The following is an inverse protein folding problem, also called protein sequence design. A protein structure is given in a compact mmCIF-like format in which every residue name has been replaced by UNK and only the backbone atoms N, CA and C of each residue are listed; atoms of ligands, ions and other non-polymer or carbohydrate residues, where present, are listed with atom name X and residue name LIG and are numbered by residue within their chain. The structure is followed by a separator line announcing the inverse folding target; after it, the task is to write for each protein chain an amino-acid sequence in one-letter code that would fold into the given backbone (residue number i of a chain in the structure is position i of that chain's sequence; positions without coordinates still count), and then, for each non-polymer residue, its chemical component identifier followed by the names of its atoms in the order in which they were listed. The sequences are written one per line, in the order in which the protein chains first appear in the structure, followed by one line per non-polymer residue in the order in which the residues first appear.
data_IF_427444581783
#
_entry.id   IF_427444581783
#
_cell.length_a   1.000
_cell.length_b   1.000
_cell.length_c   1.000
_cell.angle_alpha   90.00
_cell.angle_beta   90.00
_cell.angle_gamma   90.00
#
_symmetry.space_group_name_H-M   'P 1'
#
loop_
_entity.id
_entity.type
_entity.pdbx_description
1 polymer ?
#
# COMPACT_ATOMS: atom_id res chain seq x y z
N UNK A 1 -19.08 -7.76 13.11
CA UNK A 1 -18.67 -7.20 12.44
C UNK A 1 -17.59 -5.84 13.28
N UNK A 2 -16.19 -6.89 13.30
CA UNK A 2 -15.24 -5.81 14.24
C UNK A 2 -14.31 -5.97 13.59
N UNK A 3 -13.53 -6.63 12.75
CA UNK A 3 -12.50 -7.13 11.99
C UNK A 3 -11.35 -6.20 11.35
N UNK A 4 -11.99 -5.52 10.64
CA UNK A 4 -11.53 -4.14 9.82
C UNK A 4 -10.63 -3.25 10.47
N UNK A 5 -10.79 -3.01 11.54
CA UNK A 5 -9.88 -1.98 11.89
C UNK A 5 -8.56 -1.91 12.54
N UNK A 6 -8.05 -3.03 12.84
CA UNK A 6 -7.08 -2.97 13.13
C UNK A 6 -5.33 -3.94 12.08
N UNK A 7 -5.76 -3.56 10.99
CA UNK A 7 -4.48 -3.79 10.53
C UNK A 7 -3.29 -3.03 10.58
N UNK A 8 -2.45 -3.27 11.18
CA UNK A 8 -1.24 -2.67 12.09
C UNK A 8 -0.59 -1.94 10.93
N UNK A 9 0.02 -0.87 10.88
CA UNK A 9 1.13 0.08 10.27
C UNK A 9 2.16 -0.57 9.41
N UNK A 10 2.35 -1.81 10.81
CA UNK A 10 3.12 -2.85 9.61
C UNK A 10 2.75 -3.39 8.42
N UNK A 11 1.66 -4.01 9.31
CA UNK A 11 1.34 -4.83 8.17
C UNK A 11 0.80 -4.68 7.14
N UNK A 12 0.59 -3.19 6.87
CA UNK A 12 -0.09 -2.64 5.35
C UNK A 12 1.54 -2.08 4.51
N UNK A 13 2.58 -2.20 5.13
CA UNK A 13 3.74 -1.59 4.34
C UNK A 13 4.29 -3.32 4.09
N UNK A 14 4.77 -4.25 4.83
CA UNK A 14 4.65 -5.47 4.01
C UNK A 14 3.45 -5.87 3.12
N UNK A 15 3.01 -5.61 3.26
CA UNK A 15 1.66 -5.91 1.83
C UNK A 15 2.09 -4.97 0.76
N UNK A 16 2.29 -3.92 0.74
CA UNK A 16 3.08 -2.69 -0.05
C UNK A 16 4.37 -3.58 -0.74
N UNK A 17 5.60 -3.85 0.26
CA UNK A 17 6.66 -4.47 -0.51
C UNK A 17 5.84 -5.61 -1.01
N UNK A 18 5.13 -6.79 -0.80
CA UNK A 18 4.55 -7.79 -1.59
C UNK A 18 4.26 -7.46 -2.94
N UNK A 19 3.47 -6.51 -2.83
CA UNK A 19 2.67 -6.39 -4.12
C UNK A 19 3.64 -5.63 -5.01
N UNK A 20 4.16 -4.58 -4.48
CA UNK A 20 6.01 -3.94 -5.22
C UNK A 20 6.68 -5.35 -5.96
N UNK A 21 6.82 -5.96 -4.86
CA UNK A 21 7.69 -7.14 -5.64
C UNK A 21 7.29 -7.94 -6.58
N UNK A 22 5.96 -8.19 -6.75
CA UNK A 22 5.36 -9.15 -7.27
C UNK A 22 5.30 -8.19 -8.77
N UNK A 23 4.68 -7.02 -8.51
CA UNK A 23 4.55 -5.66 -10.35
C UNK A 23 6.24 -5.89 -10.48
N UNK A 24 6.91 -5.75 -10.29
CA UNK A 24 8.52 -5.64 -10.98
C UNK A 24 8.72 -6.93 -11.35
N UNK A 25 8.85 -8.46 -10.87
CA UNK A 25 8.84 -9.48 -11.43
C UNK A 25 7.44 -10.12 -12.45
N UNK A 26 6.74 -9.67 -12.61
CA UNK A 26 5.11 -9.53 -13.18
C UNK A 26 5.67 -8.53 -14.86
N UNK A 27 6.29 -7.18 -14.61
CA UNK A 27 6.27 -6.57 -15.26
C UNK A 27 7.79 -6.66 -16.22
N UNK A 28 8.50 -6.97 -15.29
CA UNK A 28 9.85 -7.60 -15.97
C UNK A 28 9.95 -8.83 -17.03
N UNK A 29 9.18 -9.74 -16.40
CA UNK A 29 8.78 -11.06 -17.08
C UNK A 29 7.60 -10.65 -18.64
N UNK A 30 6.73 -9.39 -18.66
CA UNK A 30 6.15 -9.67 -19.77
C UNK A 30 7.05 -8.57 -20.95
N UNK A 31 7.81 -7.80 -20.14
CA UNK A 31 8.93 -7.01 -20.78
C UNK A 31 9.77 -7.75 -21.65
N UNK A 32 10.60 -8.34 -21.21
CA UNK A 32 10.77 -9.95 -22.21
C UNK A 32 10.51 -10.35 -22.69
N UNK A 33 9.68 -11.29 -22.62
CA UNK A 33 8.58 -11.72 -23.62
C UNK A 33 8.05 -10.88 -24.56
N UNK A 34 7.99 -9.74 -24.57
CA UNK A 34 7.26 -8.97 -25.52
C UNK A 34 9.13 -8.45 -26.36
N UNK A 35 9.93 -8.16 -25.54
CA UNK A 35 11.07 -8.15 -26.34
C UNK A 35 11.22 -9.31 -27.30
N UNK A 36 11.14 -10.89 -26.75
CA UNK A 36 11.32 -11.82 -27.68
C UNK A 36 10.87 -12.26 -28.71
N UNK A 37 9.09 -11.23 -28.71
CA UNK A 37 8.46 -11.92 -30.02
C UNK A 37 8.53 -11.10 -30.48
N UNK A 38 8.67 -9.73 -30.74
CA UNK A 38 9.36 -8.42 -30.81
C UNK A 38 10.51 -8.87 -32.29
N UNK A 39 11.67 -9.25 -31.65
CA UNK A 39 13.17 -10.19 -32.12
C UNK A 39 12.68 -10.76 -32.92
N UNK A 40 12.20 -11.99 -32.57
CA UNK A 40 11.66 -13.23 -33.60
C UNK A 40 11.34 -12.68 -34.92
N UNK A 41 9.82 -11.69 -34.70
CA UNK A 41 9.56 -11.37 -36.39
C UNK A 41 10.03 -10.49 -36.75
N UNK A 42 11.15 -9.72 -36.05
CA UNK A 42 11.81 -8.95 -37.17
C UNK A 42 12.93 -9.92 -37.65
N UNK A 43 13.46 -10.68 -37.12
CA UNK A 43 15.06 -11.73 -37.80
C UNK A 43 14.22 -11.91 -38.50
N UNK A 44 13.09 -13.20 -38.72
CA UNK A 44 12.59 -13.61 -39.40
C UNK A 44 11.59 -13.13 -41.19
N UNK A 45 11.86 -11.43 -40.98
CA UNK A 45 11.66 -10.77 -41.90
C UNK A 45 13.17 -10.32 -42.68
N UNK A 46 13.76 -9.80 -42.32
CA UNK A 46 15.39 -10.30 -42.67
C UNK A 46 15.67 -11.51 -43.30
N UNK A 47 15.61 -12.43 -42.85
CA UNK A 47 15.65 -13.83 -42.61
C UNK A 47 15.17 -14.23 -44.37
N UNK A 48 13.94 -13.77 -44.36
CA UNK A 48 13.02 -14.24 -45.70
C UNK A 48 13.64 -12.84 -46.43
N UNK A 49 13.93 -12.27 -46.61
CA UNK A 49 14.27 -11.04 -47.42
C UNK A 49 15.62 -11.45 -48.22
N UNK A 50 16.50 -11.97 -47.16
CA UNK A 50 18.21 -12.53 -47.27
C UNK A 50 17.23 -13.76 -48.56
N UNK A 51 17.05 -14.78 -47.93
CA UNK A 51 16.48 -16.19 -48.72
C UNK A 51 15.88 -15.78 -50.31
N UNK A 52 14.92 -14.71 -50.07
CA UNK A 52 14.59 -15.08 -51.12
C UNK A 52 15.75 -13.74 -52.27
N UNK A 53 15.68 -12.97 -52.02
CA UNK A 53 17.45 -12.61 -53.15
C UNK A 53 18.59 -13.73 -52.72
N UNK A 54 18.81 -14.40 -52.09
CA UNK A 54 19.50 -15.57 -52.59
C UNK A 54 18.96 -16.56 -53.93
N UNK A 55 17.33 -17.08 -53.64
CA UNK A 55 16.81 -17.84 -54.47
C UNK A 55 16.75 -17.22 -55.88
N UNK A 56 17.20 -15.50 -56.05
CA UNK A 56 16.55 -14.66 -57.22
C UNK A 56 18.47 -14.65 -57.88
N UNK A 57 19.19 -14.81 -57.36
CA UNK A 57 20.85 -14.46 -57.52
C UNK A 57 20.86 -15.93 -58.23
N UNK A 58 20.91 -17.20 -57.79
CA UNK A 58 20.72 -17.99 -58.19
C UNK A 58 21.37 -19.34 -57.37
N UNK A 59 21.84 -18.54 -55.85
CA UNK A 59 22.77 -18.99 -55.05
C UNK A 59 22.08 -19.93 -54.26
N UNK A 60 20.61 -20.25 -53.94
CA UNK A 60 20.03 -21.49 -53.30
C UNK A 60 18.80 -21.59 -54.02
N UNK A 61 18.45 -22.90 -54.00
CA UNK A 61 17.69 -23.63 -54.65
C UNK A 61 15.97 -23.22 -53.90
N UNK A 62 15.12 -23.32 -54.40
CA UNK A 62 13.79 -22.52 -53.99
C UNK A 62 13.15 -23.52 -53.00
N UNK A 63 13.47 -25.09 -53.00
CA UNK A 63 13.09 -26.01 -52.37
C UNK A 63 14.15 -26.08 -50.56
N UNK A 64 15.60 -25.33 -51.06
CA UNK A 64 16.22 -24.86 -49.72
C UNK A 64 15.49 -24.13 -48.80
N UNK A 65 15.46 -23.10 -49.81
CA UNK A 65 14.75 -21.59 -49.11
C UNK A 65 13.23 -22.13 -48.66
N UNK A 66 12.56 -23.10 -48.95
CA UNK A 66 11.53 -22.99 -48.74
C UNK A 66 11.24 -24.06 -46.81
N UNK A 67 12.35 -24.85 -47.12
CA UNK A 67 12.88 -26.11 -45.99
C UNK A 67 13.70 -25.09 -44.66
N UNK A 68 14.36 -24.04 -44.90
CA UNK A 68 14.39 -22.79 -44.18
C UNK A 68 13.73 -22.21 -43.67
N UNK A 69 12.68 -21.35 -44.30
CA UNK A 69 11.31 -20.62 -44.15
C UNK A 69 10.27 -21.85 -42.90
N UNK A 70 9.93 -22.87 -43.26
CA UNK A 70 9.70 -23.76 -41.91
C UNK A 70 10.26 -23.75 -41.14
N UNK A 71 11.11 -24.15 -40.87
CA UNK A 71 11.81 -23.98 -39.83
C UNK A 71 11.70 -22.82 -38.94
N UNK A 72 12.22 -21.56 -39.79
CA UNK A 72 12.49 -20.64 -38.82
C UNK A 72 10.72 -20.69 -38.52
N UNK A 73 9.85 -20.73 -39.25
CA UNK A 73 8.21 -20.08 -38.63
C UNK A 73 7.89 -21.19 -37.66
N UNK A 74 8.67 -21.98 -37.39
CA UNK A 74 8.56 -22.95 -36.12
C UNK A 74 8.69 -22.48 -34.73
N UNK A 75 10.20 -22.26 -35.32
CA UNK A 75 11.06 -21.44 -34.19
C UNK A 75 10.05 -20.03 -33.57
N UNK A 76 9.75 -19.08 -34.61
CA UNK A 76 9.10 -17.91 -34.23
C UNK A 76 7.69 -18.35 -33.33
N UNK A 77 6.88 -18.91 -34.10
CA UNK A 77 5.89 -19.65 -33.64
C UNK A 77 5.58 -20.20 -31.92
N UNK A 78 7.09 -20.75 -31.94
CA UNK A 78 7.19 -21.00 -30.69
C UNK A 78 7.42 -20.30 -29.55
N UNK A 79 8.50 -19.50 -30.22
CA UNK A 79 8.91 -18.45 -29.16
C UNK A 79 7.40 -17.15 -28.95
N UNK A 80 6.77 -16.71 -30.34
CA UNK A 80 5.55 -16.13 -29.66
C UNK A 80 4.66 -16.95 -28.99
N UNK A 81 4.51 -18.33 -29.59
CA UNK A 81 3.60 -19.07 -28.22
C UNK A 81 4.31 -18.93 -26.50
N UNK A 82 4.85 -19.10 -26.15
CA UNK A 82 5.76 -18.84 -25.19
C UNK A 82 5.44 -17.58 -24.64
N UNK A 83 5.92 -16.30 -25.41
CA UNK A 83 5.77 -15.22 -25.41
C UNK A 83 4.26 -14.42 -24.65
N UNK A 84 3.44 -15.08 -25.89
CA UNK A 84 2.14 -14.97 -25.41
C UNK A 84 1.32 -15.28 -24.22
N UNK A 85 1.68 -17.02 -24.41
CA UNK A 85 1.85 -17.52 -22.28
C UNK A 85 2.17 -16.37 -21.45
N UNK A 86 3.29 -16.24 -21.30
CA UNK A 86 4.28 -15.78 -20.30
C UNK A 86 3.31 -13.87 -20.15
N UNK A 87 2.76 -13.33 -21.14
CA UNK A 87 1.79 -11.89 -21.18
C UNK A 87 0.74 -12.69 -21.24
N UNK A 88 0.12 -13.36 -21.18
CA UNK A 88 -1.26 -14.12 -20.88
C UNK A 88 -1.60 -13.91 -18.82
N UNK A 89 -0.45 -14.69 -18.42
CA UNK A 89 -0.14 -14.93 -17.06
C UNK A 89 0.04 -13.84 -16.33
N UNK A 90 1.00 -13.03 -17.12
CA UNK A 90 1.39 -11.48 -16.65
C UNK A 90 0.03 -10.23 -16.32
N UNK A 91 -1.01 -10.66 -17.59
CA UNK A 91 -1.95 -9.41 -17.38
C UNK A 91 -3.18 -9.93 -16.57
N UNK A 92 -3.48 -11.50 -15.87
CA UNK A 92 -3.99 -11.75 -14.95
C UNK A 92 -3.74 -11.70 -14.15
N UNK A 93 -2.48 -11.52 -13.93
CA UNK A 93 -2.05 -10.98 -12.33
C UNK A 93 -1.33 -9.81 -12.33
N UNK A 94 -1.58 -8.94 -13.33
CA UNK A 94 -1.44 -7.62 -13.03
C UNK A 94 -3.31 -6.33 -12.65
N UNK A 95 -4.09 -7.87 -13.41
CA UNK A 95 -5.15 -6.90 -13.13
C UNK A 95 -6.03 -7.24 -11.47
N UNK A 96 -5.52 -7.91 -11.40
CA UNK A 96 -5.68 -8.74 -9.60
C UNK A 96 -4.93 -7.66 -8.92
N UNK A 97 -3.97 -7.33 -9.46
CA UNK A 97 -3.03 -6.59 -8.20
C UNK A 97 -3.31 -4.59 -8.69
N UNK A 98 -4.08 -4.24 -9.58
CA UNK A 98 -4.51 -3.36 -10.08
C UNK A 98 -6.04 -2.62 -9.13
N UNK A 99 -6.73 -3.96 -8.68
CA UNK A 99 -7.99 -4.13 -7.95
C UNK A 99 -7.44 -3.91 -6.30
N UNK A 100 -6.38 -4.60 -6.01
CA UNK A 100 -5.52 -4.08 -4.57
C UNK A 100 -4.75 -2.98 -4.31
N UNK A 101 -4.62 -2.49 -5.70
CA UNK A 101 -4.08 -0.80 -5.37
C UNK A 101 -4.92 -0.05 -5.18
N UNK A 102 -6.50 0.11 -5.51
CA UNK A 102 -7.58 0.53 -5.50
C UNK A 102 -8.23 0.57 -3.97
N UNK A 103 -7.70 -0.26 -2.97
CA UNK A 103 -8.49 -1.28 -2.17
C UNK A 103 -7.12 -0.28 -1.06
N UNK A 104 -6.24 -0.40 -1.39
CA UNK A 104 -5.06 0.53 -0.44
C UNK A 104 -4.74 2.01 -0.48
N UNK A 105 -4.72 2.45 -1.96
CA UNK A 105 -5.32 3.63 -1.52
C UNK A 105 -6.26 4.17 -0.98
N UNK A 106 -8.01 3.88 -1.12
CA UNK A 106 -8.67 4.14 -0.02
C UNK A 106 -8.29 3.57 0.99
N UNK A 107 -7.68 3.17 1.97
CA UNK A 107 -7.34 2.71 3.13
C UNK A 107 -6.32 4.03 3.65
N UNK A 108 -5.35 4.11 2.55
CA UNK A 108 -4.12 4.97 2.90
C UNK A 108 -4.84 6.39 2.83
N UNK A 109 -6.07 6.74 2.06
CA UNK A 109 -6.81 7.86 2.24
C UNK A 109 -7.69 8.20 3.39
N UNK A 110 -8.17 7.07 3.73
CA UNK A 110 -9.23 7.59 4.87
C UNK A 110 -8.33 7.32 5.95
N UNK A 111 -7.02 7.19 6.32
CA UNK A 111 -6.04 7.05 7.03
C UNK A 111 -5.75 8.86 7.10
N UNK A 112 -5.09 9.19 6.11
CA UNK A 112 -4.58 10.94 5.70
C UNK A 112 -5.39 11.92 6.55
N UNK A 113 -7.11 11.21 5.92
CA UNK A 113 -7.73 11.73 6.89
C UNK A 113 -8.07 12.32 8.07
N UNK A 114 -8.17 10.80 8.78
CA UNK A 114 -7.82 10.85 10.57
C UNK A 114 -6.53 11.29 10.69
N UNK A 115 -5.57 11.03 10.47
CA UNK A 115 -4.23 11.68 10.51
C UNK A 115 -4.46 13.11 10.37
N UNK A 116 -5.10 13.58 9.41
CA UNK A 116 -5.51 14.88 9.28
C UNK A 116 -6.41 16.16 10.10
N UNK A 117 -7.50 15.37 10.49
CA UNK A 117 -8.01 15.32 11.93
C UNK A 117 -7.99 15.94 13.16
N UNK A 118 -6.95 14.44 13.44
CA UNK A 118 -6.19 14.62 14.73
C UNK A 118 -4.99 15.88 15.14
N UNK A 119 -4.16 15.87 13.70
CA UNK A 119 -3.30 17.25 14.08
C UNK A 119 -4.49 18.42 14.02
N UNK A 120 -5.16 18.80 12.66
CA UNK A 120 -5.93 19.82 13.17
C UNK A 120 -6.92 20.19 14.43
N UNK A 121 -7.04 19.36 14.95
CA UNK A 121 -7.79 19.31 16.38
C UNK A 121 -6.44 19.36 17.77
N UNK A 122 -5.79 18.67 17.43
CA UNK A 122 -4.27 18.94 18.21
C UNK A 122 -3.78 20.83 18.44
N UNK A 123 -3.50 21.02 16.50
CA UNK A 123 -3.65 22.67 16.83
C UNK A 123 -4.66 23.27 17.33
N UNK A 124 -5.60 22.91 17.16
CA UNK A 124 -6.73 24.00 17.51
C UNK A 124 -6.83 23.74 19.13
N UNK A 125 -5.92 22.50 19.85
CA UNK A 125 -6.32 22.67 21.88
C UNK A 125 -5.26 23.48 21.47
N UNK A 126 -4.06 23.46 21.10
CA UNK A 126 -2.40 24.19 21.41
C UNK A 126 -3.10 25.56 20.97
N UNK A 127 -3.81 26.05 20.05
CA UNK A 127 -4.13 27.71 19.82
C UNK A 127 -5.27 28.05 20.45
N UNK A 128 -6.09 27.04 21.13
CA UNK A 128 -7.06 27.36 21.94
C UNK A 128 -6.73 28.04 23.49
N UNK A 129 -5.85 26.65 23.69
CA UNK A 129 -5.16 26.85 25.19
C UNK A 129 -4.94 27.87 25.55
N UNK A 130 -4.29 28.74 24.85
CA UNK A 130 -4.02 30.25 25.23
C UNK A 130 -4.55 31.47 25.61
N UNK A 131 -6.10 31.48 25.46
CA UNK A 131 -7.23 31.82 26.00
C UNK A 131 -8.15 31.74 26.92
N UNK A 132 -7.58 30.74 27.81
CA UNK A 132 -8.77 30.59 29.28
C UNK A 132 -8.17 30.49 30.01
N UNK A 133 -7.15 31.47 30.47
CA UNK A 133 -6.85 31.64 31.53
C UNK A 133 -6.48 33.43 32.13
N UNK A 134 -7.70 33.62 31.51
CA UNK A 134 -8.02 35.44 32.27
C UNK A 134 -9.61 35.27 32.56
N UNK A 135 -9.55 35.26 33.57
CA UNK A 135 -10.60 35.86 34.21
C UNK A 135 -11.98 35.95 33.77
N UNK A 136 -13.22 35.38 33.66
CA UNK A 136 -14.58 35.62 34.33
C UNK A 136 -15.05 34.17 35.34
N UNK A 137 -15.44 35.30 36.57
CA UNK A 137 -16.32 35.39 37.70
C UNK A 137 -17.80 34.16 37.14
N UNK A 138 -17.93 33.44 37.18
CA UNK A 138 -19.29 32.91 37.15
C UNK A 138 -19.97 32.81 38.40
N UNK A 139 -21.15 33.73 38.68
CA UNK A 139 -21.68 33.04 40.15
C UNK A 139 -22.77 32.07 40.09
N UNK A 140 -22.41 31.52 41.03
CA UNK A 140 -23.40 30.56 41.87
C UNK A 140 -24.48 30.00 41.45
N UNK A 141 -24.03 28.31 40.60
CA UNK A 141 -24.77 27.46 40.61
C UNK A 141 -24.36 26.49 40.41
N UNK A 142 -24.24 25.55 41.74
CA UNK A 142 -23.85 24.17 41.21
C UNK A 142 -24.92 23.51 41.41
N UNK A 143 -24.98 22.98 40.38
CA UNK A 143 -26.06 21.80 40.17
C UNK A 143 -25.20 20.64 40.84
N UNK A 144 -25.74 20.61 42.20
CA UNK A 144 -25.67 19.66 43.37
C UNK A 144 -25.89 17.94 43.25
N UNK A 145 -24.76 17.69 42.48
CA UNK A 145 -24.99 16.14 42.59
C UNK A 145 -25.85 15.48 43.74
N UNK A 146 -26.83 15.09 44.05
CA UNK A 146 -27.63 14.74 44.94
C UNK A 146 -27.59 13.80 45.89
N UNK A 147 -26.23 12.67 46.02
CA UNK A 147 -25.29 11.53 46.41
C UNK A 147 -23.74 12.23 46.73
N UNK A 148 -23.45 13.77 46.78
CA UNK A 148 -22.20 13.91 47.62
C UNK A 148 -22.32 13.91 48.85
N UNK A 149 -21.79 13.39 49.77
CA UNK A 149 -21.50 12.93 51.32
C UNK A 149 -20.63 14.37 51.51
N UNK A 150 -20.66 15.15 52.71
CA UNK A 150 -19.87 16.50 52.92
C UNK A 150 -18.40 15.84 53.53
N UNK A 151 -17.31 16.46 52.66
CA UNK A 151 -16.18 16.26 53.27
C UNK A 151 -15.94 17.26 54.26
N UNK A 152 -15.50 17.17 55.35
CA UNK A 152 -14.74 17.88 56.78
C UNK A 152 -13.66 18.90 56.11
N UNK A 153 -14.12 20.13 56.63
CA UNK A 153 -13.17 21.50 56.21
C UNK A 153 -11.79 21.30 57.15
N UNK A 154 -10.58 21.04 56.27
CA UNK A 154 -9.23 21.41 56.33
C UNK A 154 -7.78 20.39 56.25
N UNK A 155 -8.46 19.38 55.01
CA UNK A 155 -7.32 18.70 54.32
C UNK A 155 -6.39 19.29 53.28
N UNK A 156 -5.33 19.05 54.05
CA UNK A 156 -3.89 19.66 52.80
C UNK A 156 -4.04 19.29 51.43
N UNK A 157 -3.82 19.88 50.49
CA UNK A 157 -3.64 19.24 48.80
C UNK A 157 -2.18 18.73 48.58
N UNK A 158 -2.26 17.36 48.97
CA UNK A 158 -1.39 16.52 48.18
C UNK A 158 -1.03 16.42 47.10
N UNK A 159 0.20 16.44 46.91
CA UNK A 159 0.48 16.78 45.40
C UNK A 159 0.12 15.90 44.43
N UNK A 160 -0.68 16.24 43.44
CA UNK A 160 -1.04 15.30 42.39
C UNK A 160 0.13 15.11 41.40
N UNK A 161 0.84 14.37 41.31
CA UNK A 161 1.58 14.09 40.19
C UNK A 161 0.55 13.90 38.99
N UNK A 162 0.65 14.82 37.62
CA UNK A 162 0.25 14.68 36.20
C UNK A 162 0.87 13.87 35.37
N UNK A 163 0.92 13.19 35.62
CA UNK A 163 0.59 11.63 34.88
C UNK A 163 -0.86 11.96 34.37
N UNK A 164 -0.51 11.84 32.82
CA UNK A 164 -2.16 11.63 32.09
C UNK A 164 -2.85 10.30 32.29
N UNK A 165 -2.47 9.89 32.81
CA UNK A 165 -3.30 8.32 33.71
C UNK A 165 -4.83 8.20 33.77
N UNK A 166 -5.55 7.84 33.13
CA UNK A 166 -7.27 8.21 33.74
C UNK A 166 -7.26 6.91 34.46
N UNK A 167 -6.43 6.09 34.88
CA UNK A 167 -6.79 5.23 36.41
C UNK A 167 -6.11 5.82 37.52
N UNK A 168 -4.97 7.04 37.37
CA UNK A 168 -4.22 7.41 38.84
C UNK A 168 -5.35 7.85 39.63
N UNK A 169 -6.63 8.10 39.97
CA UNK A 169 -7.55 8.70 40.63
C UNK A 169 -7.55 7.46 41.57
N UNK A 170 -7.53 6.07 41.44
CA UNK A 170 -8.52 4.71 42.16
C UNK A 170 -7.15 4.03 42.48
N UNK A 171 -6.22 4.78 42.87
CA UNK A 171 -4.84 3.24 43.23
C UNK A 171 -4.64 3.95 44.99
N UNK A 172 -5.18 2.46 45.80
CA UNK A 172 -4.85 3.29 47.13
C UNK A 172 -3.87 3.41 47.35
N UNK A 173 -3.41 4.33 48.57
CA UNK A 173 -1.45 4.71 49.01
C UNK A 173 -1.29 3.46 49.29
N UNK A 174 -0.01 3.18 49.13
CA UNK A 174 0.54 1.85 49.57
C UNK A 174 0.70 1.53 51.04
N UNK A 175 1.05 0.22 51.18
CA UNK A 175 1.05 0.27 53.23
C UNK A 175 2.08 0.83 53.30
N UNK A 176 2.27 1.93 54.58
CA UNK A 176 3.91 2.47 55.50
C UNK A 176 4.05 1.25 56.06
N UNK A 177 4.76 0.51 56.00
CA UNK A 177 5.64 -0.55 57.24
C UNK A 177 5.88 0.34 58.54
N UNK A 178 5.80 -0.98 59.57
CA UNK A 178 6.01 -0.20 60.67
C UNK A 178 7.48 -0.97 60.90
#
# INVERSE_FOLDING_TARGET
DGSESSLSSTDLENQRKKTRGKELLTAGLAAVATIHAAHGVYSSMKASESRHKLVVEGEMSPEEARKRKSKNMLQDAAAVGIAALGIKSAFGEWKEMNEQRHSVKELEEKRRKRRKLRERREREMRQGGGFQQQGQSFPQGAMANPYAYPAPPGGAIAPAYADGNPYSNNIPPPPMGY
#
